data_IF_601745800274
#
_entry.id   IF_601745800274
#
_cell.length_a   1.000
_cell.length_b   1.000
_cell.length_c   1.000
_cell.angle_alpha   90.00
_cell.angle_beta   90.00
_cell.angle_gamma   90.00
#
_symmetry.space_group_name_H-M   'P 1'
#
loop_
_entity.id
_entity.type
_entity.pdbx_description
1 polymer ?
#
# COMPACT_ATOMS: atom_id res chain seq x y z
N UNK A 1 -20.69 -17.72 -18.26
CA UNK A 1 -19.18 -18.09 -17.50
C UNK A 1 -18.39 -17.15 -18.38
N UNK A 2 -17.89 -17.42 -20.32
CA UNK A 2 -17.69 -16.30 -20.57
C UNK A 2 -17.63 -14.85 -20.75
N UNK A 3 -19.01 -14.05 -20.59
CA UNK A 3 -19.02 -12.73 -20.27
C UNK A 3 -18.40 -12.31 -19.05
N UNK A 4 -18.48 -13.09 -18.05
CA UNK A 4 -17.77 -13.26 -16.55
C UNK A 4 -16.49 -12.81 -16.64
N UNK A 5 -15.49 -13.69 -17.32
CA UNK A 5 -14.35 -14.33 -17.31
C UNK A 5 -13.62 -12.83 -18.09
N UNK A 6 -14.43 -12.72 -19.06
CA UNK A 6 -14.00 -11.16 -20.32
C UNK A 6 -14.03 -9.98 -19.24
N UNK A 7 -15.17 -9.92 -18.37
CA UNK A 7 -15.58 -8.73 -17.23
C UNK A 7 -14.17 -8.48 -16.72
N UNK A 8 -13.60 -9.43 -15.90
CA UNK A 8 -12.20 -10.08 -14.87
C UNK A 8 -11.08 -9.30 -15.34
N UNK A 9 -11.13 -9.91 -16.42
CA UNK A 9 -9.83 -9.82 -17.32
C UNK A 9 -9.72 -8.13 -18.39
N UNK A 10 -10.75 -7.57 -18.28
CA UNK A 10 -11.16 -6.03 -18.75
C UNK A 10 -11.10 -5.37 -17.28
N UNK A 11 -11.39 -5.95 -15.80
CA UNK A 11 -11.15 -5.02 -14.85
C UNK A 11 -9.66 -5.43 -14.58
N UNK A 12 -8.75 -6.30 -14.40
CA UNK A 12 -7.72 -6.52 -13.96
C UNK A 12 -6.45 -5.42 -15.08
N UNK A 13 -7.23 -5.51 -16.47
CA UNK A 13 -5.97 -4.67 -17.13
C UNK A 13 -6.42 -3.09 -16.79
N UNK A 14 -7.79 -2.59 -15.83
CA UNK A 14 -8.11 -1.31 -15.51
C UNK A 14 -7.15 -1.38 -14.12
N UNK A 15 -6.94 -2.17 -13.61
CA UNK A 15 -6.14 -1.99 -12.54
C UNK A 15 -4.64 -2.25 -12.83
N UNK A 16 -4.19 -2.52 -13.67
CA UNK A 16 -2.74 -2.40 -14.43
C UNK A 16 -2.53 -0.95 -14.33
N UNK A 17 -3.43 -0.27 -15.36
CA UNK A 17 -3.21 0.94 -15.91
C UNK A 17 -3.78 2.14 -15.21
N UNK A 18 -4.39 1.85 -13.78
CA UNK A 18 -4.60 2.33 -12.60
C UNK A 18 -2.75 2.11 -11.54
N UNK A 19 -2.53 1.29 -11.66
CA UNK A 19 -1.05 0.71 -10.86
C UNK A 19 0.27 1.91 -11.69
N UNK A 20 -0.22 1.73 -13.03
CA UNK A 20 1.27 2.64 -14.18
C UNK A 20 1.08 4.09 -13.85
N UNK A 21 -0.30 4.55 -13.54
CA UNK A 21 -0.90 6.22 -12.76
C UNK A 21 0.15 6.41 -11.86
N UNK A 22 -0.40 5.79 -10.55
CA UNK A 22 0.88 5.76 -9.52
C UNK A 22 1.98 5.28 -9.09
N UNK A 23 2.39 4.41 -10.28
CA UNK A 23 3.82 5.04 -10.20
C UNK A 23 4.03 6.31 -10.99
N UNK A 24 3.30 6.59 -12.28
CA UNK A 24 4.15 7.96 -12.84
C UNK A 24 3.83 8.89 -11.60
N UNK A 25 3.23 9.15 -10.94
CA UNK A 25 3.02 9.86 -9.76
C UNK A 25 4.36 9.79 -8.74
N UNK A 26 4.70 8.62 -8.35
CA UNK A 26 5.71 8.36 -7.32
C UNK A 26 6.92 8.74 -8.02
N UNK A 27 7.20 8.49 -9.01
CA UNK A 27 8.37 8.96 -10.27
C UNK A 27 8.31 10.49 -10.70
N UNK A 28 7.18 11.08 -10.39
CA UNK A 28 7.08 12.90 -10.57
C UNK A 28 7.38 13.55 -8.86
N UNK A 29 7.07 12.97 -7.77
CA UNK A 29 7.38 13.06 -6.43
C UNK A 29 9.17 12.75 -6.35
N UNK A 30 9.52 12.17 -6.94
CA UNK A 30 11.17 11.67 -6.69
C UNK A 30 10.91 10.84 -5.52
N UNK A 31 9.98 10.42 -4.80
CA UNK A 31 9.83 9.58 -3.95
C UNK A 31 10.13 7.55 -4.16
N UNK A 32 11.51 7.70 -3.88
CA UNK A 32 12.24 6.25 -4.30
C UNK A 32 11.44 4.71 -3.29
N UNK A 33 11.05 5.76 -2.35
CA UNK A 33 10.55 4.55 -1.15
C UNK A 33 8.89 3.70 -1.92
N UNK A 34 8.60 5.07 -2.53
CA UNK A 34 7.22 4.56 -2.87
C UNK A 34 7.13 4.19 -4.37
N UNK A 35 7.99 4.63 -4.98
CA UNK A 35 8.44 4.26 -6.10
C UNK A 35 8.39 2.51 -6.46
N UNK A 36 9.53 2.25 -5.42
CA UNK A 36 9.83 0.33 -5.64
C UNK A 36 8.59 -0.18 -5.04
N UNK A 37 7.98 0.54 -4.07
CA UNK A 37 7.04 -0.30 -3.63
C UNK A 37 6.02 -0.35 -4.75
N UNK A 38 5.52 0.49 -5.40
CA UNK A 38 4.43 0.79 -6.60
C UNK A 38 5.05 -0.68 -7.59
N UNK A 39 6.53 -0.08 -7.94
CA UNK A 39 6.51 -1.13 -8.78
C UNK A 39 7.06 -2.79 -8.65
N UNK A 40 7.29 -3.20 -7.53
CA UNK A 40 6.95 -4.34 -6.96
C UNK A 40 4.87 -4.94 -6.87
N UNK A 41 3.72 -4.10 -6.67
CA UNK A 41 3.00 -4.58 -6.77
C UNK A 41 2.69 -4.55 -8.23
N UNK A 42 3.17 -3.33 -9.12
CA UNK A 42 2.94 -3.78 -10.60
C UNK A 42 2.88 -4.70 -11.12
N UNK A 43 4.24 -5.55 -10.90
CA UNK A 43 5.12 -6.53 -11.63
C UNK A 43 3.85 -7.78 -10.99
N UNK A 44 3.37 -8.13 -9.82
CA UNK A 44 2.46 -8.90 -9.31
C UNK A 44 0.97 -8.69 -10.35
N UNK A 45 0.29 -7.49 -10.29
CA UNK A 45 -0.54 -7.10 -11.26
C UNK A 45 -0.73 -8.26 -13.04
N UNK A 46 0.61 -7.61 -13.61
CA UNK A 46 1.43 -7.81 -14.86
C UNK A 46 1.60 -9.74 -14.74
N UNK A 47 2.21 -10.03 -13.99
CA UNK A 47 2.32 -11.62 -13.77
C UNK A 47 0.43 -12.05 -13.74
N UNK A 48 -0.36 -11.42 -12.47
CA UNK A 48 -1.36 -12.26 -12.41
C UNK A 48 -2.06 -11.90 -14.06
N UNK A 49 -1.88 -11.10 -14.65
CA UNK A 49 -2.90 -10.55 -15.92
C UNK A 49 -2.25 -11.77 -16.94
N UNK A 50 -0.96 -11.92 -17.17
CA UNK A 50 -0.31 -12.96 -17.90
C UNK A 50 -1.34 -14.72 -17.26
N UNK A 51 -1.21 -14.89 -16.10
CA UNK A 51 -2.16 -15.98 -15.91
C UNK A 51 -3.32 -16.46 -16.13
N UNK A 52 -4.60 -15.06 -15.85
CA UNK A 52 -5.56 -15.53 -16.37
C UNK A 52 -5.47 -15.04 -17.72
N UNK A 53 -4.77 -14.54 -18.97
CA UNK A 53 -4.80 -14.90 -20.08
C UNK A 53 -4.62 -15.97 -20.81
N UNK A 54 -3.80 -16.45 -20.00
CA UNK A 54 -3.86 -18.29 -20.22
C UNK A 54 -4.51 -19.12 -20.03
N UNK A 55 -4.95 -18.12 -18.86
CA UNK A 55 -6.28 -19.51 -18.63
C UNK A 55 -7.38 -18.87 -19.23
N UNK A 56 -7.93 -17.79 -20.26
CA UNK A 56 -8.67 -17.59 -21.08
C UNK A 56 -8.59 -18.51 -22.33
N UNK A 57 -7.16 -18.72 -22.78
CA UNK A 57 -6.57 -19.25 -23.71
C UNK A 57 -7.14 -20.94 -23.71
N UNK A 58 -6.57 -21.90 -22.57
CA UNK A 58 -7.39 -22.71 -21.81
C UNK A 58 -9.03 -23.08 -21.90
N UNK A 59 -9.36 -21.99 -20.97
CA UNK A 59 -11.06 -22.15 -20.91
C UNK A 59 -11.47 -22.64 -22.71
N UNK A 60 -10.90 -21.33 -23.22
CA UNK A 60 -11.71 -21.71 -24.96
C UNK A 60 -11.78 -22.64 -25.42
N UNK A 61 -9.93 -23.44 -25.59
CA UNK A 61 -10.01 -24.68 -25.95
C UNK A 61 -11.14 -25.44 -25.34
N UNK A 62 -11.11 -25.45 -23.76
CA UNK A 62 -11.95 -26.43 -22.89
C UNK A 62 -13.36 -26.48 -23.45
N UNK A 63 -13.59 -25.19 -23.93
CA UNK A 63 -15.45 -24.90 -24.65
C UNK A 63 -15.50 -25.77 -25.72
N UNK A 64 -14.14 -25.64 -26.94
CA UNK A 64 -14.22 -26.03 -27.98
C UNK A 64 -14.43 -27.85 -27.81
N UNK A 65 -13.37 -28.32 -26.82
CA UNK A 65 -13.75 -29.44 -26.63
C UNK A 65 -14.64 -30.47 -25.65
N UNK A 66 -15.47 -29.77 -25.21
CA UNK A 66 -16.76 -29.56 -24.64
C UNK A 66 -16.33 -30.36 -23.30
N UNK A 67 -14.92 -29.86 -22.53
CA UNK A 67 -14.36 -30.74 -20.92
C UNK A 67 -15.42 -29.65 -20.15
N UNK A 68 -16.09 -29.68 -19.22
CA UNK A 68 -16.90 -28.95 -18.78
C UNK A 68 -15.87 -28.74 -17.24
N UNK A 69 -15.22 -30.03 -16.59
CA UNK A 69 -14.04 -29.94 -15.76
C UNK A 69 -13.40 -29.20 -15.95
N UNK A 70 -12.60 -29.33 -17.07
CA UNK A 70 -11.33 -28.36 -17.61
C UNK A 70 -12.15 -27.10 -17.37
N UNK A 71 -13.31 -26.51 -18.23
CA UNK A 71 -13.52 -25.08 -18.42
C UNK A 71 -14.17 -24.46 -16.86
N UNK A 72 -14.62 -25.35 -15.96
CA UNK A 72 -14.81 -24.97 -14.66
C UNK A 72 -13.54 -24.58 -14.08
N UNK A 73 -12.10 -25.37 -14.19
CA UNK A 73 -10.89 -24.95 -13.51
C UNK A 73 -10.01 -24.47 -14.05
N UNK A 74 -10.45 -23.52 -14.99
CA UNK A 74 -9.74 -21.93 -15.95
C UNK A 74 -10.51 -21.47 -15.08
N UNK A 75 -11.78 -21.34 -15.73
CA UNK A 75 -12.57 -20.00 -15.06
C UNK A 75 -12.39 -19.61 -13.37
N UNK A 76 -11.94 -20.64 -12.98
CA UNK A 76 -11.54 -20.46 -11.45
C UNK A 76 -10.42 -19.86 -11.24
N UNK A 77 -9.13 -20.31 -12.05
CA UNK A 77 -7.93 -19.38 -12.03
C UNK A 77 -8.40 -18.40 -12.37
N UNK A 78 -9.11 -17.93 -13.55
CA UNK A 78 -9.29 -16.28 -13.74
C UNK A 78 -9.48 -15.63 -12.40
N UNK A 79 -10.16 -16.36 -12.06
CA UNK A 79 -11.27 -15.84 -10.41
C UNK A 79 -10.17 -15.13 -9.39
N UNK A 80 -9.64 -16.42 -9.34
CA UNK A 80 -8.21 -16.30 -8.61
C UNK A 80 -7.39 -15.02 -8.51
N UNK A 81 -7.06 -15.16 -10.05
CA UNK A 81 -6.04 -14.43 -10.52
C UNK A 81 -6.89 -12.64 -10.45
N UNK A 82 -8.05 -12.71 -10.88
CA UNK A 82 -8.65 -11.35 -10.73
C UNK A 82 -8.92 -11.09 -9.25
N UNK A 83 -9.04 -11.55 -8.06
CA UNK A 83 -9.28 -11.51 -6.63
C UNK A 83 -7.83 -10.43 -6.76
N UNK A 84 -6.78 -11.68 -6.62
CA UNK A 84 -5.48 -10.96 -6.36
C UNK A 84 -4.93 -10.13 -6.93
N UNK A 85 -5.12 -9.58 -8.33
CA UNK A 85 -4.58 -8.84 -8.77
C UNK A 85 -5.61 -7.15 -8.29
N UNK A 86 -6.49 -7.40 -7.77
CA UNK A 86 -7.46 -6.20 -6.61
C UNK A 86 -6.25 -6.19 -5.92
N UNK A 87 -6.10 -7.21 -4.81
CA UNK A 87 -5.57 -7.10 -3.83
C UNK A 87 -4.17 -6.26 -4.01
N UNK A 88 -3.45 -6.56 -4.78
CA UNK A 88 -2.03 -6.08 -5.21
C UNK A 88 -2.10 -4.59 -5.79
N UNK A 89 -3.35 -4.33 -6.39
CA UNK A 89 -3.61 -2.95 -6.88
C UNK A 89 -4.16 -1.96 -6.04
N UNK A 90 -4.65 -2.81 -4.54
CA UNK A 90 -5.21 -1.63 -3.59
C UNK A 90 -3.46 -1.42 -2.27
N UNK A 91 -2.74 -2.60 -2.48
CA UNK A 91 -1.57 -2.39 -2.14
C UNK A 91 -0.56 -1.24 -2.72
N UNK A 92 -0.61 -1.67 -4.12
CA UNK A 92 -0.38 -0.18 -4.79
C UNK A 92 -0.63 1.22 -4.15
N UNK A 93 -1.75 0.93 -3.85
CA UNK A 93 -2.75 3.12 -3.91
C UNK A 93 -1.94 3.06 -2.29
N UNK A 94 -2.19 1.97 -0.93
CA UNK A 94 -1.58 2.06 0.24
C UNK A 94 0.12 2.48 -0.40
N UNK A 95 0.52 2.19 -0.93
CA UNK A 95 1.97 2.97 -1.32
C UNK A 95 1.85 4.22 -1.09
N UNK A 96 1.45 4.64 -2.28
CA UNK A 96 1.33 6.13 -2.15
C UNK A 96 0.61 7.18 -0.91
N UNK A 97 0.04 6.68 -0.08
CA UNK A 97 -0.96 6.74 0.79
C UNK A 97 -2.01 7.16 0.52
N UNK A 98 -2.73 7.07 -0.69
CA UNK A 98 -4.04 7.19 -0.64
C UNK A 98 -4.91 6.29 -0.12
N UNK A 99 -4.46 6.64 1.03
CA UNK A 99 -5.45 5.79 1.93
C UNK A 99 -7.05 6.65 1.83
N UNK A 100 -8.33 5.91 1.30
CA UNK A 100 -9.54 7.06 1.75
C UNK A 100 -10.11 6.78 3.04
N UNK A 101 -8.81 7.31 3.93
CA UNK A 101 -8.78 8.00 4.96
C UNK A 101 -9.44 9.43 4.74
N UNK A 102 -10.67 9.77 4.47
CA UNK A 102 -11.30 10.58 5.34
C UNK A 102 -11.39 10.51 6.70
N UNK A 103 -10.39 10.90 7.46
CA UNK A 103 -10.46 11.33 9.08
C UNK A 103 -11.05 12.65 8.32
N UNK A 104 -12.69 12.98 8.27
CA UNK A 104 -12.73 14.56 8.40
C UNK A 104 -12.21 14.82 9.48
N UNK A 105 -11.90 15.73 9.84
CA UNK A 105 -11.45 16.38 11.50
C UNK A 105 -12.03 15.89 12.75
N UNK A 106 -11.09 15.26 13.11
CA UNK A 106 -11.14 14.48 14.24
C UNK A 106 -11.23 15.95 15.43
N UNK A 107 -11.90 16.40 15.77
CA UNK A 107 -12.12 17.43 16.38
C UNK A 107 -12.47 17.02 17.66
N UNK A 108 -11.02 16.54 18.74
CA UNK A 108 -11.44 15.93 20.06
C UNK A 108 -11.43 17.38 20.97
N UNK A 109 -12.34 17.58 21.45
CA UNK A 109 -12.96 18.17 22.59
C UNK A 109 -13.27 17.77 23.59
N UNK A 110 -12.09 17.68 24.38
CA UNK A 110 -12.16 17.26 25.53
C UNK A 110 -12.39 18.46 26.89
N UNK A 111 -13.49 17.98 27.21
CA UNK A 111 -14.28 18.78 28.40
C UNK A 111 -13.65 18.33 29.75
N UNK A 112 -13.19 18.85 30.77
CA UNK A 112 -13.32 18.28 32.07
C UNK A 112 -13.57 19.38 33.36
N UNK A 113 -13.59 18.97 34.59
CA UNK A 113 -13.38 19.88 35.35
C UNK A 113 -12.89 21.34 35.45
N UNK A 114 -13.12 22.33 35.71
CA UNK A 114 -11.89 23.28 35.82
C UNK A 114 -10.96 22.87 37.11
N UNK A 115 -9.82 22.70 36.93
CA UNK A 115 -8.78 22.31 38.10
C UNK A 115 -7.99 23.74 38.46
N UNK A 116 -8.16 23.77 39.67
CA UNK A 116 -7.40 25.28 39.97
C UNK A 116 -5.77 25.00 39.21
N UNK A 117 -5.09 25.92 39.03
CA UNK A 117 -3.94 25.85 38.02
C UNK A 117 -3.59 25.37 37.11
N UNK A 118 -4.71 25.37 35.74
CA UNK A 118 -4.56 24.51 34.49
C UNK A 118 -3.60 25.16 33.30
N UNK A 119 -2.31 24.48 33.02
CA UNK A 119 -1.56 25.02 32.25
C UNK A 119 -1.73 25.27 31.04
N UNK A 120 -2.99 24.61 30.28
CA UNK A 120 -3.85 24.64 29.49
C UNK A 120 -4.25 26.25 29.05
N UNK A 121 -4.92 26.89 30.55
CA UNK A 121 -5.86 27.90 30.05
C UNK A 121 -4.45 29.28 30.86
N UNK A 122 -4.45 29.08 32.14
CA UNK A 122 -3.28 30.40 32.60
C UNK A 122 -1.88 30.51 31.67
N UNK A 123 -1.34 29.74 30.53
CA UNK A 123 -0.87 30.59 29.47
C UNK A 123 0.45 30.20 30.13
N UNK A 124 0.61 29.16 31.26
CA UNK A 124 1.94 28.47 31.34
C UNK A 124 1.79 26.98 30.18
N UNK A 125 1.49 27.67 29.04
CA UNK A 125 2.53 26.18 27.88
C UNK A 125 3.74 26.55 28.20
N UNK A 126 4.58 26.12 28.68
CA UNK A 126 5.66 26.33 28.94
C UNK A 126 6.68 26.62 27.66
N UNK A 127 6.89 27.73 27.38
CA UNK A 127 7.33 28.82 26.90
C UNK A 127 8.43 27.14 26.34
N UNK A 128 8.89 26.50 25.48
CA UNK A 128 10.23 25.91 25.40
C UNK A 128 11.20 27.48 24.93
N UNK A 129 11.64 27.98 26.21
CA UNK A 129 13.19 27.59 26.30
C UNK A 129 13.72 26.57 26.34
N UNK A 130 14.10 25.81 25.08
CA UNK A 130 14.91 24.94 24.42
C UNK A 130 15.75 24.24 25.16
N UNK A 131 15.29 24.03 26.64
CA UNK A 131 16.66 22.84 27.37
C UNK A 131 15.84 22.42 27.70
N UNK A 132 16.09 21.23 27.35
CA UNK A 132 15.34 19.96 27.90
C UNK A 132 15.55 19.54 29.28
N UNK A 133 15.07 19.20 30.69
CA UNK A 133 14.99 19.17 31.60
C UNK A 133 16.35 17.51 31.58
N UNK A 134 16.12 17.14 30.48
CA UNK A 134 16.91 15.86 30.81
C UNK A 134 18.15 15.75 29.97
N UNK A 135 18.84 16.56 29.24
CA UNK A 135 19.95 17.36 28.80
C UNK A 135 20.86 16.84 29.99
N UNK A 136 21.00 15.31 30.38
CA UNK A 136 22.60 14.68 30.46
C UNK A 136 22.95 14.67 29.38
N UNK A 137 24.59 15.20 29.00
CA UNK A 137 25.41 14.67 28.16
C UNK A 137 25.70 13.66 27.91
N UNK A 138 24.57 13.00 26.68
CA UNK A 138 24.85 12.01 26.04
C UNK A 138 26.69 11.59 25.86
N UNK A 139 27.12 10.77 27.01
CA UNK A 139 28.58 10.40 26.73
C UNK A 139 28.87 9.49 25.69
N UNK A 140 29.14 10.18 24.50
CA UNK A 140 29.87 9.22 23.67
C UNK A 140 30.12 7.64 23.80
N UNK A 141 29.50 6.66 23.19
CA UNK A 141 29.89 5.63 23.85
C UNK A 141 31.24 5.25 23.56
N UNK A 142 32.37 4.89 24.33
CA UNK A 142 33.40 5.01 24.42
C UNK A 142 33.39 4.20 22.89
N UNK A 143 34.66 5.00 22.06
CA UNK A 143 34.98 4.14 20.74
C UNK A 143 35.26 2.39 20.99
N UNK A 144 34.15 1.70 20.88
CA UNK A 144 35.01 0.03 21.08
C UNK A 144 35.28 -0.36 19.59
N UNK A 145 36.02 0.44 18.88
CA UNK A 145 36.52 0.24 17.35
C UNK A 145 37.58 -0.61 18.08
N UNK A 146 38.23 -2.43 17.34
CA UNK A 146 39.17 -3.11 17.21
C UNK A 146 40.39 -2.75 16.47
N UNK A 147 40.29 -1.32 15.75
CA UNK A 147 41.37 -0.50 15.05
C UNK A 147 42.00 0.81 15.09
N UNK A 148 42.62 0.93 16.49
CA UNK A 148 43.18 2.09 16.70
C UNK A 148 44.63 2.36 16.15
N UNK A 149 45.20 2.93 15.86
CA UNK A 149 46.77 3.11 15.45
C UNK A 149 47.13 3.48 16.63
N UNK A 150 48.58 2.73 16.95
CA UNK A 150 49.43 2.65 18.06
C UNK A 150 50.38 3.64 18.02
#
# INVERSE_FOLDING_TARGET
MDQKSDELIANMEGLHRRVLELKASATKAKDVIKLNCVNEQLLVVKQLLNIADGAEDNFTEAKVQGDRNEQVHQFGQITIAAEKATQAANEAQTCIGEELHFIGKNDVTVDGPAIPHDPTIDGDVGRSSGEDPFEAPLEDPAYASPFAPQ
#
